data_IF_071407314599
#
_entry.id   IF_071407314599
#
_cell.length_a   1.000
_cell.length_b   1.000
_cell.length_c   1.000
_cell.angle_alpha   90.00
_cell.angle_beta   90.00
_cell.angle_gamma   90.00
#
_symmetry.space_group_name_H-M   'P 1'
#
loop_
_entity.id
_entity.type
_entity.pdbx_description
1 polymer ?
#
# COMPACT_ATOMS: atom_id res chain seq x y z
N UNK A 1 5.14 -21.97 -3.44
CA UNK A 1 5.14 -21.55 -2.12
C UNK A 1 4.12 -20.85 -1.48
N UNK A 2 3.63 -21.82 -0.23
CA UNK A 2 3.01 -20.92 0.63
C UNK A 2 3.60 -20.27 1.40
N UNK A 3 2.68 -18.79 1.78
CA UNK A 3 3.19 -18.19 2.58
C UNK A 3 1.98 -18.18 3.83
N UNK A 4 2.44 -17.68 5.12
CA UNK A 4 1.83 -16.67 6.33
C UNK A 4 1.78 -14.93 5.98
N UNK A 5 -0.25 -14.84 5.93
CA UNK A 5 -0.31 -13.73 6.16
C UNK A 5 0.39 -13.13 7.78
N UNK A 6 1.10 -11.99 7.06
CA UNK A 6 1.78 -11.49 8.59
C UNK A 6 0.63 -10.77 9.55
N UNK A 7 -0.62 -10.13 8.81
CA UNK A 7 -1.47 -9.69 9.62
C UNK A 7 -2.36 -10.63 10.18
N UNK A 8 -2.94 -11.66 9.39
CA UNK A 8 -4.11 -12.62 10.04
C UNK A 8 -3.73 -13.74 10.20
N UNK A 9 -2.30 -13.92 9.90
CA UNK A 9 -2.04 -15.14 10.07
C UNK A 9 -2.67 -16.87 8.80
N UNK A 10 -3.30 -16.55 7.95
CA UNK A 10 -4.02 -17.55 7.18
C UNK A 10 -2.52 -17.98 6.32
N UNK A 11 -2.57 -19.12 5.66
CA UNK A 11 -1.42 -19.46 4.66
C UNK A 11 -2.58 -19.74 3.22
N UNK A 12 -2.00 -19.19 2.83
CA UNK A 12 -2.05 -19.18 1.08
C UNK A 12 -0.73 -19.19 0.12
N UNK A 13 -1.15 -19.94 -0.90
CA UNK A 13 -0.34 -20.16 -1.69
C UNK A 13 0.01 -18.47 -3.08
N UNK A 14 1.38 -17.89 -3.01
CA UNK A 14 1.46 -17.35 -4.35
C UNK A 14 1.05 -17.63 -5.57
N UNK A 15 0.09 -17.36 -6.21
CA UNK A 15 -0.11 -18.23 -7.46
C UNK A 15 0.79 -17.88 -8.80
N UNK A 16 1.07 -18.22 -9.69
CA UNK A 16 1.98 -18.04 -10.51
C UNK A 16 1.32 -16.78 -11.70
N UNK A 17 -0.24 -16.47 -11.29
CA UNK A 17 -1.13 -15.62 -12.62
C UNK A 17 -0.99 -14.34 -10.98
N UNK A 18 -0.53 -14.52 -9.76
CA UNK A 18 -0.28 -13.36 -8.88
C UNK A 18 1.41 -13.21 -9.35
N UNK A 19 2.28 -13.52 -9.59
CA UNK A 19 3.48 -13.26 -9.58
C UNK A 19 4.08 -12.67 -10.70
N UNK A 20 3.29 -13.74 -11.84
CA UNK A 20 2.99 -13.10 -13.53
C UNK A 20 3.03 -11.70 -13.07
N UNK A 21 2.06 -11.42 -12.87
CA UNK A 21 1.35 -9.73 -12.56
C UNK A 21 1.86 -8.97 -12.11
N UNK A 22 2.53 -9.24 -10.79
CA UNK A 22 3.82 -8.79 -10.09
C UNK A 22 5.16 -8.33 -10.72
N UNK A 23 5.50 -9.19 -11.44
CA UNK A 23 6.48 -8.50 -12.45
C UNK A 23 6.80 -8.42 -13.08
N UNK A 24 5.71 -8.27 -14.43
CA UNK A 24 5.28 -8.41 -15.33
C UNK A 24 4.71 -6.48 -15.92
N UNK A 25 3.84 -6.67 -15.03
CA UNK A 25 2.63 -5.16 -14.98
C UNK A 25 3.36 -4.33 -14.15
N UNK A 26 3.16 -4.96 -12.69
CA UNK A 26 3.80 -3.83 -11.80
C UNK A 26 5.31 -3.71 -11.63
N UNK A 27 6.47 -4.15 -12.85
CA UNK A 27 7.89 -4.11 -12.40
C UNK A 27 8.29 -4.72 -11.15
N UNK A 28 8.15 -5.25 -10.25
CA UNK A 28 8.32 -5.85 -9.45
C UNK A 28 9.93 -6.49 -9.43
N UNK A 29 10.08 -6.84 -8.32
CA UNK A 29 11.45 -7.81 -7.97
C UNK A 29 11.04 -9.52 -8.41
N UNK A 30 11.80 -10.08 -9.33
CA UNK A 30 11.25 -11.45 -9.76
C UNK A 30 11.46 -11.96 -7.50
N UNK A 31 11.88 -12.03 -7.08
CA UNK A 31 12.45 -12.31 -5.92
C UNK A 31 11.49 -12.27 -4.55
N UNK A 32 10.99 -11.09 -4.69
CA UNK A 32 9.95 -10.32 -4.26
C UNK A 32 9.14 -12.12 -3.81
N UNK A 33 8.51 -11.95 -1.99
CA UNK A 33 7.18 -13.04 -2.05
C UNK A 33 6.09 -11.88 -1.43
N UNK A 34 5.38 -13.37 -1.38
CA UNK A 34 4.05 -12.25 -0.67
C UNK A 34 3.89 -12.80 0.54
N UNK A 35 3.72 -11.63 1.45
CA UNK A 35 3.41 -11.94 2.69
C UNK A 35 2.41 -11.40 3.51
N UNK A 36 1.04 -10.82 2.56
CA UNK A 36 -0.44 -10.60 3.18
C UNK A 36 -1.01 -11.18 2.23
N UNK A 37 -2.05 -11.60 2.58
CA UNK A 37 -3.42 -11.70 2.19
C UNK A 37 -4.15 -11.09 1.12
N UNK A 38 -5.04 -11.28 0.30
CA UNK A 38 -5.84 -10.23 -0.71
C UNK A 38 -6.48 -9.14 -0.11
N UNK A 39 -7.26 -9.94 1.21
CA UNK A 39 -8.12 -8.99 1.72
C UNK A 39 -7.53 -7.95 3.11
N UNK A 40 -6.24 -8.83 3.66
CA UNK A 40 -5.48 -7.96 4.33
C UNK A 40 -4.59 -6.88 3.34
N UNK A 41 -4.32 -7.02 2.36
CA UNK A 41 -3.88 -6.23 0.98
C UNK A 41 -4.55 -4.82 0.84
N UNK A 42 -5.96 -5.31 0.19
CA UNK A 42 -7.06 -4.17 0.30
C UNK A 42 -6.78 -3.26 1.80
N UNK A 43 -7.12 -3.78 2.74
CA UNK A 43 -7.31 -2.85 4.40
C UNK A 43 -6.24 -1.56 4.41
N UNK A 44 -4.79 -2.80 3.87
CA UNK A 44 -3.59 -1.95 4.18
C UNK A 44 -3.71 -0.56 2.99
N UNK A 45 -4.25 -0.85 1.62
CA UNK A 45 -4.18 -0.04 1.22
C UNK A 45 -5.51 1.15 0.74
N UNK A 46 -6.13 0.61 1.64
CA UNK A 46 -7.36 1.83 2.03
C UNK A 46 -6.56 2.87 3.21
N UNK A 47 -5.36 2.18 4.29
CA UNK A 47 -5.46 2.35 5.49
C UNK A 47 -4.23 3.61 5.18
N UNK A 48 -3.73 3.34 4.00
CA UNK A 48 -2.19 3.90 3.61
C UNK A 48 -3.16 5.22 2.58
N UNK A 49 -4.23 5.38 1.90
CA UNK A 49 -4.76 6.09 1.41
C UNK A 49 -5.79 6.98 2.08
N UNK A 50 -6.48 6.56 3.53
CA UNK A 50 -6.72 7.84 4.53
C UNK A 50 -5.41 8.51 4.94
N UNK A 51 -4.22 7.79 5.42
CA UNK A 51 -3.23 8.24 5.85
C UNK A 51 -2.55 9.28 5.31
N UNK A 52 -2.51 9.03 3.57
CA UNK A 52 -1.91 10.06 2.45
C UNK A 52 -3.17 10.94 2.20
N UNK A 53 -4.56 11.26 2.26
CA UNK A 53 -5.55 12.18 2.67
C UNK A 53 -5.27 13.30 3.42
N UNK A 54 -5.20 12.81 4.84
CA UNK A 54 -5.00 13.35 6.19
C UNK A 54 -4.11 14.29 5.83
N UNK A 55 -2.57 13.51 5.37
CA UNK A 55 -1.39 14.32 5.51
C UNK A 55 -0.87 15.44 4.13
N UNK A 56 -2.03 15.50 2.98
CA UNK A 56 -2.47 16.22 1.98
C UNK A 56 -3.11 17.30 2.82
N UNK A 57 -4.38 16.98 3.49
CA UNK A 57 -4.82 17.99 3.90
C UNK A 57 -4.02 18.96 4.67
N UNK A 58 -3.52 18.69 5.68
CA UNK A 58 -2.59 19.71 6.75
C UNK A 58 -1.70 19.91 6.17
N UNK A 59 -0.77 19.93 5.02
CA UNK A 59 -0.17 20.31 4.33
C UNK A 59 -0.85 21.41 3.66
N UNK A 60 -2.05 20.97 2.54
CA UNK A 60 -2.37 22.19 1.94
C UNK A 60 -2.93 23.42 2.86
N UNK A 61 -3.98 23.05 4.50
CA UNK A 61 -4.04 24.02 5.56
C UNK A 61 -3.04 24.76 5.15
N UNK A 62 -1.38 24.67 5.71
CA UNK A 62 -0.17 24.75 6.35
C UNK A 62 -0.01 25.85 5.46
N UNK A 63 -0.28 25.76 4.02
CA UNK A 63 0.26 26.51 2.54
C UNK A 63 -0.14 27.69 2.55
N UNK A 64 -1.76 27.66 2.95
CA UNK A 64 -3.04 28.60 2.87
C UNK A 64 -2.66 29.50 4.43
N UNK A 65 -2.49 29.10 5.27
CA UNK A 65 -1.60 29.89 6.73
C UNK A 65 -0.42 30.89 6.42
N UNK A 66 0.87 30.23 5.35
CA UNK A 66 1.87 30.75 5.19
C UNK A 66 1.36 32.13 3.91
N UNK A 67 0.58 31.82 3.11
CA UNK A 67 0.65 32.97 2.17
C UNK A 67 -0.12 34.06 3.07
N UNK A 68 -1.13 34.05 4.03
CA UNK A 68 -1.59 34.81 4.59
C UNK A 68 -1.10 35.95 5.84
N UNK A 69 0.18 35.09 5.88
CA UNK A 69 1.18 35.78 7.21
C UNK A 69 2.39 36.58 6.26
N UNK A 70 2.48 37.29 4.88
CA UNK A 70 3.27 37.42 4.15
C UNK A 70 2.60 38.91 3.63
N UNK A 71 1.59 39.56 4.35
CA UNK A 71 0.84 40.73 3.87
C UNK A 71 0.77 41.60 5.21
#
# INVERSE_FOLDING_TARGET
MPFVCKDCGVIQVWRNTQQKWWYEVMKGDIWTIAVRCRPCRTQERDRKATARQIHLAGLKAKDGKRDRTED
#
